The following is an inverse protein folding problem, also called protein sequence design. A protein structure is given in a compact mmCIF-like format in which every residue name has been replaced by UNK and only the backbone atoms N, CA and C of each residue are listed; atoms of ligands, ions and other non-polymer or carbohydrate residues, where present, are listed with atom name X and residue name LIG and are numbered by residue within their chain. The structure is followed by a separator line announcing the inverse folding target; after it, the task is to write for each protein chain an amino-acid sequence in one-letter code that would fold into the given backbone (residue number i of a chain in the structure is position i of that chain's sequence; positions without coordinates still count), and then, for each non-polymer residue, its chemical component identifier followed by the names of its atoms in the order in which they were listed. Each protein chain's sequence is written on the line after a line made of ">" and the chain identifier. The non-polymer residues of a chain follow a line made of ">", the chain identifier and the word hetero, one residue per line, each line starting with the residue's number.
data_IF_182692522328
#
_entry.id   IF_182692522328
#
_cell.length_a   1.000
_cell.length_b   1.000
_cell.length_c   1.000
_cell.angle_alpha   90.00
_cell.angle_beta   90.00
_cell.angle_gamma   90.00
#
_symmetry.space_group_name_H-M   'P 1'
#
loop_
_entity.id
_entity.type
_entity.pdbx_description
1 polymer ?
#
# COMPACT_ATOMS: atom_id res chain seq x y z
N UNK A 1 24.93 -15.26 -20.12
CA UNK A 1 24.51 -15.96 -18.18
C UNK A 1 25.09 -15.15 -17.06
N UNK A 2 26.24 -14.34 -17.28
CA UNK A 2 26.56 -13.02 -16.45
C UNK A 2 25.78 -11.56 -16.92
N UNK A 3 25.17 -10.70 -17.49
CA UNK A 3 24.14 -9.76 -17.82
C UNK A 3 22.71 -10.64 -16.81
N UNK A 4 22.76 -11.95 -16.68
CA UNK A 4 21.58 -12.12 -16.32
C UNK A 4 21.29 -12.52 -14.99
N UNK A 5 22.28 -12.44 -14.04
CA UNK A 5 22.69 -12.47 -12.58
C UNK A 5 22.98 -11.43 -12.13
N UNK A 6 23.88 -10.42 -12.74
CA UNK A 6 23.64 -9.18 -12.53
C UNK A 6 22.15 -8.33 -12.24
N UNK A 7 21.23 -8.86 -13.69
CA UNK A 7 20.17 -8.02 -13.23
C UNK A 7 19.17 -8.73 -12.10
N UNK A 8 19.25 -9.77 -12.21
CA UNK A 8 18.55 -10.41 -11.03
C UNK A 8 19.79 -10.35 -9.48
N UNK A 9 20.83 -9.98 -9.37
CA UNK A 9 20.74 -9.33 -7.90
C UNK A 9 20.73 -8.15 -7.90
N UNK A 10 20.55 -7.57 -8.87
CA UNK A 10 20.33 -6.17 -8.87
C UNK A 10 18.45 -5.80 -8.41
N UNK A 11 17.95 -6.62 -9.30
CA UNK A 11 16.25 -6.61 -8.40
C UNK A 11 15.88 -6.98 -7.28
N UNK A 12 17.14 -7.89 -6.71
CA UNK A 12 16.96 -8.42 -5.35
C UNK A 12 17.50 -7.41 -4.73
N UNK A 13 18.72 -6.88 -4.80
CA UNK A 13 18.67 -5.46 -3.45
C UNK A 13 17.87 -4.31 -3.67
N UNK A 14 16.96 -4.13 -4.84
CA UNK A 14 15.94 -3.08 -4.97
C UNK A 14 14.81 -3.42 -4.31
N UNK A 15 14.26 -5.02 -4.62
CA UNK A 15 13.43 -5.39 -3.87
C UNK A 15 13.63 -5.35 -2.58
N UNK A 16 15.00 -6.02 -1.73
CA UNK A 16 15.35 -5.72 -0.57
C UNK A 16 15.51 -4.25 0.10
N UNK A 17 15.85 -3.13 -0.82
CA UNK A 17 15.17 -1.99 -0.10
C UNK A 17 14.09 -1.37 -0.21
N UNK A 18 13.57 -1.76 -1.14
CA UNK A 18 11.71 -1.93 -1.18
C UNK A 18 10.98 -2.49 0.05
N UNK A 19 11.51 -3.51 0.62
CA UNK A 19 10.89 -4.49 1.53
C UNK A 19 11.54 -4.20 2.88
N UNK A 20 12.87 -3.56 2.37
CA UNK A 20 13.56 -2.66 3.98
C UNK A 20 12.94 -1.65 4.59
N UNK A 21 11.72 -1.06 4.30
CA UNK A 21 10.92 0.19 4.75
C UNK A 21 10.98 0.11 6.32
N UNK A 22 11.14 0.94 6.43
CA UNK A 22 10.68 1.94 7.90
C UNK A 22 9.85 1.02 8.66
N UNK A 23 9.34 0.38 9.92
CA UNK A 23 8.25 0.14 10.11
C UNK A 23 7.24 0.80 10.82
N UNK A 24 6.53 0.92 10.14
CA UNK A 24 5.33 1.67 10.34
C UNK A 24 3.82 1.15 10.56
N UNK A 25 3.09 1.83 10.86
CA UNK A 25 1.41 0.74 11.10
C UNK A 25 1.31 -0.11 10.18
N UNK A 26 0.46 -0.86 10.37
CA UNK A 26 0.61 -2.45 9.99
C UNK A 26 -0.64 -1.95 8.40
N UNK A 27 -1.10 -0.48 8.54
CA UNK A 27 -1.89 -0.28 7.39
C UNK A 27 -0.87 0.19 6.59
N UNK A 28 0.13 0.94 6.68
CA UNK A 28 0.83 1.28 6.06
C UNK A 28 2.00 0.62 5.72
N UNK A 29 2.60 -0.53 6.21
CA UNK A 29 3.46 -1.18 5.65
C UNK A 29 2.58 -2.44 4.66
N UNK A 30 1.16 -2.46 5.25
CA UNK A 30 0.57 -2.79 3.51
C UNK A 30 0.25 -2.50 2.60
N UNK A 31 0.05 -1.18 2.52
CA UNK A 31 0.09 -0.42 1.41
C UNK A 31 1.35 0.00 0.68
N UNK A 32 2.11 0.44 1.49
CA UNK A 32 3.80 1.20 0.77
C UNK A 32 4.73 -0.09 0.60
N UNK A 33 4.70 -1.43 0.91
CA UNK A 33 5.32 -2.41 1.44
C UNK A 33 4.76 -3.98 0.50
N UNK A 34 3.94 -4.45 0.97
CA UNK A 34 3.42 -5.55 0.25
C UNK A 34 2.82 -4.99 -0.97
N UNK A 35 1.63 -3.93 -1.15
CA UNK A 35 0.96 -4.06 -2.10
C UNK A 35 2.20 -3.06 -3.34
N UNK A 36 2.89 -2.46 -2.88
CA UNK A 36 3.81 -1.88 -3.61
C UNK A 36 4.67 -2.96 -5.12
N UNK A 37 5.14 -3.59 -3.67
CA UNK A 37 5.62 -4.85 -4.25
C UNK A 37 5.23 -5.75 -5.01
N UNK A 38 4.02 -6.37 -4.30
CA UNK A 38 3.19 -6.94 -5.50
C UNK A 38 3.23 -6.42 -6.62
N UNK A 39 2.58 -5.33 -6.71
CA UNK A 39 1.69 -4.49 -7.97
C UNK A 39 3.31 -4.40 -8.80
N UNK A 40 4.12 -4.03 -8.40
CA UNK A 40 5.88 -3.90 -9.48
C UNK A 40 6.51 -5.18 -9.82
N UNK A 41 6.31 -6.42 -8.70
CA UNK A 41 6.37 -7.12 -8.92
C UNK A 41 5.65 -8.14 -10.26
N UNK A 42 4.37 -7.78 -10.14
CA UNK A 42 3.55 -8.45 -11.14
C UNK A 42 3.94 -7.86 -12.32
N UNK A 43 3.92 -6.43 -12.51
CA UNK A 43 4.22 -5.66 -13.76
C UNK A 43 5.27 -6.05 -14.43
N UNK A 44 6.78 -6.34 -13.83
CA UNK A 44 7.88 -6.75 -14.47
C UNK A 44 7.90 -8.21 -14.76
N UNK A 45 7.07 -9.20 -14.18
CA UNK A 45 6.51 -10.51 -14.75
C UNK A 45 5.63 -10.44 -16.07
N UNK A 46 4.69 -9.53 -15.85
CA UNK A 46 4.30 -9.25 -17.54
C UNK A 46 4.69 -8.97 -18.63
N UNK A 47 5.67 -7.53 -18.05
CA UNK A 47 6.54 -7.50 -19.05
C UNK A 47 7.37 -8.19 -19.51
N UNK A 48 8.11 -9.28 -19.27
CA UNK A 48 9.12 -10.06 -19.20
C UNK A 48 8.72 -11.30 -20.19
N UNK A 49 9.11 -11.12 -21.03
CA UNK A 49 8.59 -11.76 -22.97
C UNK A 49 9.33 -12.99 -22.47
N UNK A 50 10.89 -13.30 -21.54
CA UNK A 50 11.24 -14.13 -21.65
C UNK A 50 10.38 -15.38 -20.97
N UNK A 51 9.73 -15.27 -19.69
CA UNK A 51 8.99 -16.03 -19.42
C UNK A 51 7.67 -17.02 -19.77
N UNK A 52 7.28 -15.94 -20.68
CA UNK A 52 5.97 -16.35 -21.46
C UNK A 52 5.90 -16.33 -23.38
N UNK A 53 6.97 -16.68 -24.02
CA UNK A 53 7.30 -16.54 -25.02
C UNK A 53 6.49 -15.25 -25.77
N UNK A 54 5.94 -15.88 -26.91
CA UNK A 54 5.16 -15.17 -27.98
C UNK A 54 4.10 -14.98 -27.45
N UNK A 55 3.52 -13.70 -27.37
CA UNK A 55 2.08 -13.19 -26.88
C UNK A 55 1.24 -13.62 -27.40
N UNK A 56 1.80 -13.72 -28.98
CA UNK A 56 0.12 -13.81 -29.67
C UNK A 56 0.36 -14.73 -30.47
N UNK A 57 0.15 -16.00 -30.75
CA UNK A 57 0.28 -16.73 -31.70
C UNK A 57 -0.81 -16.97 -32.71
N UNK A 58 -0.69 -16.63 -34.73
CA UNK A 58 -2.21 -16.91 -34.98
C UNK A 58 -2.26 -17.54 -35.94
N UNK A 59 -3.20 -18.01 -36.20
CA UNK A 59 -3.71 -18.93 -37.43
C UNK A 59 -3.56 -18.37 -38.78
N UNK A 60 -2.19 -17.75 -39.79
CA UNK A 60 -2.27 -17.53 -40.65
C UNK A 60 -2.28 -18.79 -41.78
N UNK A 61 -2.49 -18.49 -43.08
CA UNK A 61 -2.84 -19.50 -44.32
C UNK A 61 -1.48 -19.97 -45.24
N UNK A 62 -1.85 -21.18 -45.17
CA UNK A 62 -0.34 -21.95 -45.76
C UNK A 62 0.80 -21.41 -46.60
N UNK A 63 -0.24 -19.91 -47.65
CA UNK A 63 0.74 -19.28 -48.37
C UNK A 63 1.58 -18.74 -47.84
N UNK A 64 1.49 -17.97 -46.32
CA UNK A 64 2.40 -17.18 -46.23
C UNK A 64 3.78 -17.69 -45.84
N UNK A 65 4.77 -17.18 -46.24
CA UNK A 65 6.30 -17.56 -45.26
C UNK A 65 5.98 -17.36 -43.86
N UNK A 66 6.87 -17.62 -43.23
CA UNK A 66 7.61 -16.90 -41.79
C UNK A 66 7.64 -15.68 -41.32
N UNK A 67 8.37 -14.60 -42.21
CA UNK A 67 7.72 -13.28 -42.28
C UNK A 67 6.81 -12.60 -42.57
N UNK A 68 6.05 -12.97 -42.51
CA UNK A 68 4.62 -12.52 -43.01
C UNK A 68 3.33 -12.74 -41.69
N UNK A 69 4.12 -14.47 -41.30
CA UNK A 69 3.39 -14.63 -40.15
C UNK A 69 3.71 -13.98 -39.11
N UNK A 70 5.24 -13.67 -38.53
CA UNK A 70 5.61 -13.24 -37.72
C UNK A 70 5.40 -11.04 -38.11
N UNK A 71 4.59 -10.63 -39.14
CA UNK A 71 4.22 -9.65 -39.33
C UNK A 71 2.67 -9.45 -38.97
N UNK A 72 1.89 -10.02 -39.10
CA UNK A 72 0.65 -10.92 -38.58
C UNK A 72 0.80 -11.03 -37.53
N UNK A 73 1.27 -11.67 -36.75
CA UNK A 73 1.06 -11.52 -35.22
C UNK A 73 1.77 -10.53 -34.54
N UNK A 74 2.48 -9.68 -35.05
CA UNK A 74 2.99 -8.00 -34.39
C UNK A 74 1.48 -7.33 -35.24
N UNK A 75 0.75 -7.20 -35.87
CA UNK A 75 -0.03 -6.41 -36.82
C UNK A 75 -1.41 -6.66 -35.37
N UNK A 76 -1.85 -7.90 -35.24
CA UNK A 76 -3.16 -8.25 -34.33
C UNK A 76 -2.58 -7.55 -33.01
N UNK A 77 -1.00 -8.09 -32.88
CA UNK A 77 -0.60 -7.70 -31.07
C UNK A 77 -1.21 -6.28 -30.62
N UNK A 78 -0.61 -5.58 -32.29
CA UNK A 78 -0.50 -3.94 -31.66
C UNK A 78 -1.93 -3.36 -32.00
N UNK A 79 -2.70 -3.92 -33.28
CA UNK A 79 -4.03 -2.64 -33.80
C UNK A 79 -5.07 -3.74 -32.70
N UNK A 80 -5.16 -4.87 -32.07
CA UNK A 80 -6.23 -5.59 -31.27
C UNK A 80 -6.86 -6.44 -31.70
N UNK A 81 -7.38 -7.30 -30.75
CA UNK A 81 -8.07 -8.14 -31.36
C UNK A 81 -9.60 -7.92 -30.61
N UNK A 82 -10.48 -8.83 -31.31
CA UNK A 82 -12.32 -9.26 -30.58
C UNK A 82 -12.32 -10.51 -30.01
N UNK A 83 -13.46 -10.90 -29.53
CA UNK A 83 -13.86 -12.10 -29.44
C UNK A 83 -15.15 -12.29 -29.97
N UNK A 84 -15.32 -13.51 -30.45
CA UNK A 84 -16.92 -13.60 -31.15
C UNK A 84 -17.28 -15.34 -30.85
N UNK A 85 -17.94 -16.01 -30.09
CA UNK A 85 -18.27 -17.43 -30.14
C UNK A 85 -17.75 -18.13 -31.29
N UNK A 86 -17.50 -19.40 -31.11
CA UNK A 86 -16.87 -19.94 -32.28
C UNK A 86 -18.55 -20.64 -33.16
N UNK A 87 -19.16 -20.99 -32.29
CA UNK A 87 -20.44 -21.50 -32.90
C UNK A 87 -21.28 -20.12 -33.67
N UNK A 88 -20.83 -19.03 -33.37
CA UNK A 88 -21.61 -17.95 -34.25
C UNK A 88 -21.04 -17.85 -35.69
N UNK A 89 -21.84 -17.10 -36.95
CA UNK A 89 -21.08 -16.73 -37.97
C UNK A 89 -20.42 -15.50 -37.34
N UNK A 90 -19.41 -14.97 -38.16
CA UNK A 90 -18.73 -13.26 -38.62
C UNK A 90 -19.53 -12.34 -38.96
N UNK A 91 -20.19 -11.68 -38.72
CA UNK A 91 -21.03 -10.52 -39.23
C UNK A 91 -19.88 -9.92 -40.63
N UNK A 92 -21.09 -9.45 -41.56
CA UNK A 92 -20.44 -8.76 -42.57
C UNK A 92 -20.17 -6.87 -41.93
N UNK A 93 -20.73 -6.43 -41.15
CA UNK A 93 -20.84 -5.54 -39.97
C UNK A 93 -19.78 -5.41 -39.21
N UNK A 94 -18.90 -4.59 -39.14
CA UNK A 94 -17.79 -4.28 -38.54
C UNK A 94 -18.23 -3.70 -36.87
N UNK A 95 -19.24 -3.36 -36.73
CA UNK A 95 -19.29 -2.31 -35.51
C UNK A 95 -19.83 -3.92 -34.51
N UNK A 96 -20.96 -4.57 -35.42
CA UNK A 96 -21.27 -6.09 -34.31
C UNK A 96 -20.07 -7.15 -34.19
N UNK A 97 -19.16 -7.02 -35.82
CA UNK A 97 -18.32 -8.16 -34.97
C UNK A 97 -16.96 -7.57 -33.85
N UNK A 98 -16.53 -6.16 -33.60
CA UNK A 98 -15.99 -6.36 -32.82
C UNK A 98 -16.49 -5.73 -31.55
N UNK A 99 -17.93 -5.93 -31.61
CA UNK A 99 -18.70 -5.84 -29.82
C UNK A 99 -17.70 -5.93 -28.43
N UNK A 100 -16.94 -6.75 -28.79
CA UNK A 100 -15.89 -7.26 -27.45
C UNK A 100 -14.63 -7.02 -27.67
N UNK A 101 -14.03 -5.83 -27.77
CA UNK A 101 -12.72 -5.51 -28.41
C UNK A 101 -12.17 -5.64 -27.14
N UNK A 102 -10.73 -5.98 -27.81
CA UNK A 102 -9.87 -6.35 -26.52
C UNK A 102 -8.37 -6.36 -26.70
N UNK A 103 -8.35 -4.82 -26.21
CA UNK A 103 -6.89 -4.12 -26.13
C UNK A 103 -6.32 -3.82 -24.93
N UNK A 104 -6.87 -4.58 -23.87
CA UNK A 104 -6.31 -3.77 -22.22
C UNK A 104 -4.73 -4.42 -22.44
N UNK A 105 -4.72 -5.85 -22.80
CA UNK A 105 -2.99 -6.46 -22.25
C UNK A 105 -2.14 -5.68 -22.64
N UNK A 106 -1.80 -4.90 -23.84
CA UNK A 106 -0.80 -3.72 -23.91
C UNK A 106 -0.47 -2.90 -23.13
N UNK A 107 -1.93 -2.32 -22.42
CA UNK A 107 -1.65 -1.16 -21.30
C UNK A 107 -1.53 -1.69 -19.85
N UNK A 108 -2.09 -3.13 -19.63
CA UNK A 108 -2.23 -3.50 -17.70
C UNK A 108 -0.75 -3.51 -17.52
N UNK A 109 0.08 -3.93 -17.78
CA UNK A 109 1.66 -3.93 -17.26
C UNK A 109 2.23 -2.67 -16.90
N UNK A 110 1.69 -1.42 -17.15
CA UNK A 110 2.05 -0.07 -17.59
C UNK A 110 1.52 0.87 -16.30
N UNK A 111 0.17 0.45 -16.13
CA UNK A 111 -0.68 0.33 -15.50
C UNK A 111 -0.57 0.01 -13.97
N UNK A 112 0.00 -1.32 -14.17
CA UNK A 112 0.43 -1.84 -12.97
C UNK A 112 1.49 -1.28 -12.26
N UNK A 113 2.40 -0.96 -13.11
CA UNK A 113 3.71 -0.07 -12.74
C UNK A 113 2.93 1.43 -12.13
N UNK A 114 2.28 2.51 -13.01
CA UNK A 114 1.85 3.85 -12.41
C UNK A 114 1.09 3.40 -10.84
N UNK A 115 -0.05 1.99 -10.78
CA UNK A 115 -0.70 1.68 -9.60
C UNK A 115 0.61 2.11 -8.28
N UNK A 116 1.63 0.98 -8.76
CA UNK A 116 2.56 0.66 -7.54
C UNK A 116 3.09 1.97 -7.27
N UNK A 117 3.34 3.01 -8.04
CA UNK A 117 3.93 4.17 -7.60
C UNK A 117 2.79 5.17 -6.96
N UNK A 118 1.51 4.94 -7.16
CA UNK A 118 0.65 5.82 -6.77
C UNK A 118 0.66 5.55 -5.30
N UNK A 119 0.31 3.51 -5.09
CA UNK A 119 0.30 3.38 -3.58
C UNK A 119 1.82 3.85 -2.77
N UNK A 120 2.91 4.16 -3.50
CA UNK A 120 3.81 4.69 -2.75
C UNK A 120 3.69 6.55 -2.32
N UNK A 121 3.38 6.83 -3.03
CA UNK A 121 2.79 8.59 -2.92
C UNK A 121 2.38 9.00 -1.82
N UNK A 122 1.64 8.10 -0.91
CA UNK A 122 0.70 8.54 0.62
C UNK A 122 2.21 8.65 1.77
N UNK A 123 3.17 7.52 1.48
CA UNK A 123 3.95 7.45 1.99
C UNK A 123 5.17 8.61 1.53
N UNK A 124 5.61 8.77 0.57
CA UNK A 124 6.46 9.80 0.43
C UNK A 124 5.35 11.55 0.88
N UNK A 125 4.33 11.32 1.21
CA UNK A 125 3.83 12.74 1.25
C UNK A 125 4.28 12.67 2.53
N UNK A 126 3.52 11.53 3.37
CA UNK A 126 3.90 11.83 4.82
C UNK A 126 5.05 11.84 5.25
N UNK A 127 5.87 11.34 4.81
CA UNK A 127 7.61 11.53 5.09
C UNK A 127 8.20 13.33 4.67
N UNK A 128 7.48 13.54 4.10
CA UNK A 128 7.53 15.42 3.75
C UNK A 128 6.95 16.13 4.99
N UNK A 129 5.57 15.47 5.18
CA UNK A 129 5.27 16.12 6.33
C UNK A 129 6.03 16.11 7.81
N UNK A 130 6.13 15.24 8.11
CA UNK A 130 6.55 14.50 9.09
C UNK A 130 7.76 15.69 9.47
N UNK A 131 8.90 15.38 8.31
CA UNK A 131 10.22 16.98 8.50
C UNK A 131 9.52 18.11 9.13
N UNK A 132 8.21 18.23 8.21
CA UNK A 132 7.30 19.82 8.59
C UNK A 132 7.59 19.85 9.86
N UNK A 133 6.78 18.56 10.76
CA UNK A 133 6.42 19.28 12.04
C UNK A 133 7.40 19.31 12.81
N UNK A 134 9.06 18.40 12.88
CA UNK A 134 9.83 18.78 13.80
C UNK A 134 9.99 17.33 14.32
N UNK A 135 9.02 16.84 14.20
CA UNK A 135 9.37 15.55 15.36
C UNK A 135 10.03 14.33 13.89
N UNK A 136 10.67 13.59 13.98
CA UNK A 136 10.75 12.11 13.46
C UNK A 136 10.22 11.15 14.21
N UNK A 137 8.79 10.77 13.90
CA UNK A 137 8.09 9.85 14.23
C UNK A 137 8.77 8.37 14.22
N UNK A 138 9.00 8.73 13.40
CA UNK A 138 9.92 6.87 12.18
C UNK A 138 11.25 6.55 13.08
N UNK A 139 12.09 8.04 13.41
CA UNK A 139 12.95 7.86 14.42
C UNK A 139 12.41 7.02 15.62
N UNK A 140 11.94 7.84 16.19
CA UNK A 140 11.37 7.55 17.79
C UNK A 140 10.88 6.14 18.10
N UNK A 141 10.21 5.54 17.41
CA UNK A 141 9.57 3.92 17.20
C UNK A 141 10.78 3.15 17.07
N UNK A 142 11.36 3.28 15.66
CA UNK A 142 12.76 2.77 15.90
C UNK A 142 13.94 2.71 16.86
N UNK A 143 13.77 3.75 17.95
CA UNK A 143 14.78 3.76 18.73
C UNK A 143 14.21 3.32 19.71
N UNK A 144 12.93 3.82 20.44
CA UNK A 144 12.18 2.62 21.56
C UNK A 144 12.30 0.95 20.74
N UNK A 145 11.65 0.80 19.60
CA UNK A 145 11.80 -0.50 18.68
C UNK A 145 12.98 -1.34 19.37
N UNK A 146 14.29 -1.12 18.68
CA UNK A 146 15.77 -1.09 19.23
C UNK A 146 15.99 -1.17 20.63
N UNK A 147 15.76 -0.13 21.33
CA UNK A 147 15.95 0.06 22.63
C UNK A 147 15.31 -1.20 23.63
N UNK A 148 14.45 -1.26 23.32
CA UNK A 148 13.46 -2.31 24.14
C UNK A 148 13.92 -3.83 23.54
N UNK A 149 14.29 -4.41 22.15
CA UNK A 149 15.31 -5.86 22.04
C UNK A 149 16.59 -5.49 22.91
N UNK A 150 17.14 -4.66 23.31
CA UNK A 150 18.73 -4.62 23.96
C UNK A 150 18.48 -4.89 25.51
N UNK A 151 16.67 -4.07 26.05
CA UNK A 151 16.74 -4.52 27.74
C UNK A 151 15.71 -5.59 27.94
N UNK A 152 15.32 -6.11 27.20
CA UNK A 152 14.21 -7.16 26.45
C UNK A 152 14.90 -8.43 27.59
N UNK A 153 16.07 -8.79 27.39
CA UNK A 153 17.01 -10.14 27.30
C UNK A 153 17.76 -9.94 28.59
N UNK A 154 17.80 -8.85 29.23
CA UNK A 154 18.68 -8.08 30.67
C UNK A 154 17.38 -8.40 31.78
N UNK A 155 18.33 -9.29 31.88
CA UNK A 155 17.61 -9.67 33.47
C UNK A 155 17.45 -8.84 34.88
N UNK A 156 16.38 -7.85 34.67
CA UNK A 156 16.31 -6.92 35.82
C UNK A 156 15.14 -6.65 36.08
N UNK A 157 15.21 -6.32 37.66
CA UNK A 157 13.28 -6.25 38.27
C UNK A 157 12.88 -4.95 37.55
N UNK A 158 11.68 -5.59 37.56
CA UNK A 158 10.57 -4.37 36.92
C UNK A 158 11.00 -2.74 37.26
N UNK A 159 11.38 -2.45 38.55
CA UNK A 159 12.02 -0.93 38.65
C UNK A 159 13.00 -0.86 37.98
N UNK A 160 13.80 -1.72 37.97
CA UNK A 160 15.30 -1.54 37.41
C UNK A 160 14.87 -1.16 35.69
N UNK A 161 14.06 -1.65 34.98
CA UNK A 161 13.52 -1.67 33.70
C UNK A 161 13.20 -0.47 33.61
N UNK A 162 12.25 -0.08 34.47
CA UNK A 162 11.75 1.46 34.40
C UNK A 162 12.86 2.44 34.48
N UNK A 163 13.84 2.66 35.26
CA UNK A 163 14.89 3.33 35.44
C UNK A 163 15.57 3.67 34.39
N UNK A 164 15.82 2.10 33.55
CA UNK A 164 16.72 2.06 32.41
C UNK A 164 15.77 2.58 30.99
N UNK A 165 14.37 3.26 31.42
CA UNK A 165 13.39 3.45 30.22
C UNK A 165 13.80 4.95 30.42
N UNK A 166 13.37 5.63 31.60
CA UNK A 166 13.77 6.77 32.49
C UNK A 166 14.64 7.65 31.88
N UNK A 167 16.34 7.10 32.33
CA UNK A 167 17.26 7.85 31.67
C UNK A 167 17.50 7.80 30.52
N UNK A 168 16.84 6.99 29.43
CA UNK A 168 17.26 6.81 28.10
C UNK A 168 16.32 6.98 27.05
N UNK A 169 15.16 6.31 27.11
CA UNK A 169 14.03 6.39 26.09
C UNK A 169 12.85 7.21 26.43
N UNK A 170 12.83 7.28 27.93
CA UNK A 170 11.55 8.69 28.28
C UNK A 170 12.06 9.80 28.09
N UNK A 171 13.47 9.75 28.53
CA UNK A 171 14.13 11.36 28.37
C UNK A 171 14.29 11.95 27.01
N UNK A 172 14.55 11.13 25.70
CA UNK A 172 14.83 11.20 24.26
C UNK A 172 13.42 11.65 23.94
N UNK A 173 12.33 11.12 24.01
CA UNK A 173 11.11 11.10 23.23
C UNK A 173 10.53 12.65 24.02
N UNK A 174 10.64 12.68 25.33
CA UNK A 174 10.32 14.21 26.01
C UNK A 174 10.66 15.15 25.56
N UNK A 175 12.24 15.20 25.41
CA UNK A 175 12.87 15.93 25.10
C UNK A 175 12.76 16.61 23.35
N UNK A 176 12.59 15.51 22.32
CA UNK A 176 11.87 15.97 21.49
C UNK A 176 10.55 16.17 21.01
N UNK A 177 9.51 15.86 21.96
CA UNK A 177 7.99 16.27 22.08
C UNK A 177 8.23 17.92 22.16
N UNK A 178 9.05 18.32 23.17
CA UNK A 178 9.05 19.31 23.43
C UNK A 178 9.93 21.05 22.60
N UNK A 179 10.83 20.37 22.39
CA UNK A 179 11.32 20.78 20.95
C UNK A 179 10.34 21.10 19.71
N UNK A 180 9.38 19.67 18.97
CA UNK A 180 8.63 20.19 18.64
C UNK A 180 7.35 21.25 18.81
N UNK A 181 7.18 20.89 20.04
CA UNK A 181 5.94 21.89 20.45
C UNK A 181 6.37 23.06 20.37
N UNK A 182 7.67 23.51 20.67
CA UNK A 182 8.59 24.92 20.81
C UNK A 182 8.30 25.37 18.90
N UNK A 183 8.49 24.85 18.24
CA UNK A 183 8.78 25.08 16.80
C UNK A 183 7.51 25.25 15.65
N UNK A 184 6.52 24.69 15.96
CA UNK A 184 5.21 24.52 15.04
C UNK A 184 3.88 24.07 15.90
N UNK A 185 3.60 23.92 17.16
CA UNK A 185 2.53 23.95 18.15
C UNK A 185 1.98 22.36 17.58
N UNK A 186 1.01 22.36 18.44
CA UNK A 186 0.27 20.75 18.75
C UNK A 186 -0.27 20.31 16.76
N UNK A 187 0.43 20.11 15.97
CA UNK A 187 -0.30 19.79 14.43
C UNK A 187 -0.18 18.23 14.05
N UNK A 188 0.63 17.56 15.05
CA UNK A 188 0.91 16.24 14.71
C UNK A 188 -0.14 14.97 14.49
N UNK A 189 -0.82 15.04 15.06
CA UNK A 189 -1.97 14.26 15.01
C UNK A 189 -2.81 14.69 13.73
N UNK A 190 -3.38 15.99 13.47
CA UNK A 190 -3.93 15.89 12.28
C UNK A 190 -3.29 15.76 11.22
N UNK A 191 -1.68 15.91 10.57
CA UNK A 191 -0.80 15.70 9.93
C UNK A 191 -0.96 14.24 9.54
N UNK A 192 -1.33 13.20 10.46
CA UNK A 192 -1.12 12.06 10.79
C UNK A 192 -2.66 11.44 10.13
N UNK A 193 -3.41 11.78 10.61
CA UNK A 193 -5.12 12.08 10.53
C UNK A 193 -5.32 12.23 8.76
N UNK A 194 -4.65 13.31 8.14
CA UNK A 194 -5.35 13.50 6.64
C UNK A 194 -4.29 12.47 5.92
N UNK A 195 -2.94 12.49 6.17
CA UNK A 195 -2.02 11.08 5.40
C UNK A 195 -2.75 9.42 5.53
N UNK A 196 -3.75 9.52 7.01
CA UNK A 196 -4.78 7.69 7.41
C UNK A 196 -6.00 8.24 6.47
N UNK A 197 -6.37 9.45 5.91
CA UNK A 197 -7.52 9.32 5.38
C UNK A 197 -7.34 10.06 3.36
N UNK A 198 -5.65 10.33 3.10
CA UNK A 198 -5.16 10.40 1.64
C UNK A 198 -4.73 8.77 1.42
N UNK A 199 -4.10 8.09 2.45
CA UNK A 199 -4.42 6.25 1.87
C UNK A 199 -5.08 5.77 1.76
N UNK A 200 -6.58 6.03 2.40
CA UNK A 200 -7.83 5.33 2.51
C UNK A 200 -8.05 5.93 1.23
N UNK A 201 -8.14 6.79 0.82
CA UNK A 201 -8.58 7.28 -0.45
C UNK A 201 -8.12 6.72 -1.49
N UNK A 202 -6.92 6.50 -1.82
CA UNK A 202 -5.56 6.14 -2.92
C UNK A 202 -6.21 4.74 -2.99
N UNK A 203 -6.63 4.13 -1.48
CA UNK A 203 -6.95 2.72 -2.16
C UNK A 203 -7.92 2.16 -2.36
N UNK A 204 -9.51 2.80 -2.38
CA UNK A 204 -10.33 3.24 -3.25
C UNK A 204 -10.27 3.64 -4.88
N UNK A 205 -9.54 4.54 -5.01
CA UNK A 205 -9.31 5.31 -6.33
C UNK A 205 -8.47 4.24 -7.11
N UNK A 206 -7.24 3.41 -6.50
CA UNK A 206 -6.87 2.35 -7.26
C UNK A 206 -7.78 1.45 -7.64
N UNK A 207 -8.51 0.76 -6.43
CA UNK A 207 -9.23 -0.37 -7.40
C UNK A 207 -11.00 -0.43 -8.01
N UNK A 208 -10.83 0.84 -7.78
CA UNK A 208 -11.95 1.71 -8.92
C UNK A 208 -11.54 1.54 -10.30
N UNK A 209 -10.44 2.08 -10.73
CA UNK A 209 -9.17 2.30 -11.55
C UNK A 209 -8.57 0.50 -12.06
N UNK A 210 -8.82 -0.27 -11.68
CA UNK A 210 -9.27 -1.79 -11.77
C UNK A 210 -10.36 -1.82 -12.45
N UNK A 211 -11.17 -1.47 -11.72
CA UNK A 211 -12.78 -2.28 -11.64
C UNK A 211 -12.98 -1.59 -13.62
N UNK A 212 -12.65 0.15 -13.75
CA UNK A 212 -12.58 0.73 -14.84
C UNK A 212 -11.89 -0.43 -15.89
N UNK A 213 -10.43 -0.61 -16.00
CA UNK A 213 -9.39 -0.65 -17.04
C UNK A 213 -10.03 -2.11 -17.63
N UNK A 214 -10.94 -2.94 -17.04
CA UNK A 214 -11.63 -4.39 -17.04
C UNK A 214 -13.18 -3.78 -17.46
N UNK A 215 -13.33 -2.79 -17.61
CA UNK A 215 -14.74 -2.27 -18.22
C UNK A 215 -15.43 -4.06 -19.12
N UNK A 216 -16.47 -4.20 -18.25
CA UNK A 216 -17.27 -5.32 -18.87
C UNK A 216 -18.84 -4.61 -18.34
N UNK A 217 -19.69 -4.60 -19.91
CA UNK A 217 -20.77 -4.52 -20.05
C UNK A 217 -21.99 -4.67 -19.72
N UNK A 218 -21.67 -6.20 -18.91
CA UNK A 218 -22.72 -7.13 -18.13
C UNK A 218 -22.12 -6.62 -16.27
N UNK A 219 -20.80 -6.44 -15.79
CA UNK A 219 -21.08 -6.60 -14.33
C UNK A 219 -20.70 -5.55 -13.88
N UNK A 220 -20.89 -4.84 -13.14
CA UNK A 220 -20.45 -3.60 -12.22
C UNK A 220 -19.32 -3.78 -11.64
N UNK A 221 -19.11 -4.89 -10.95
CA UNK A 221 -18.24 -5.55 -10.20
C UNK A 221 -17.84 -7.21 -10.62
N UNK A 222 -17.03 -6.99 -11.41
CA UNK A 222 -16.74 -8.06 -12.27
C UNK A 222 -15.94 -9.32 -11.20
N UNK A 223 -15.09 -8.78 -10.21
CA UNK A 223 -14.43 -9.84 -9.32
C UNK A 223 -15.18 -10.99 -8.85
N UNK A 224 -16.27 -11.09 -8.26
CA UNK A 224 -17.59 -11.86 -7.67
C UNK A 224 -18.05 -12.27 -8.95
N UNK A 225 -18.65 -11.90 -9.91
CA UNK A 225 -19.04 -12.53 -10.73
C UNK A 225 -18.27 -13.36 -11.80
N UNK A 226 -17.10 -13.17 -11.81
CA UNK A 226 -16.21 -14.01 -12.73
C UNK A 226 -16.27 -14.85 -11.64
N UNK A 227 -15.79 -15.27 -10.78
CA UNK A 227 -15.82 -16.05 -9.79
C UNK A 227 -16.69 -17.36 -9.42
N UNK A 228 -17.85 -16.49 -9.53
CA UNK A 228 -19.38 -17.53 -9.64
C UNK A 228 -19.33 -18.37 -10.96
N UNK A 229 -19.53 -17.88 -11.87
CA UNK A 229 -18.81 -18.57 -13.69
C UNK A 229 -18.17 -19.23 -13.77
N UNK A 230 -16.92 -19.30 -12.96
CA UNK A 230 -16.10 -20.17 -13.12
C UNK A 230 -16.04 -21.29 -12.05
N UNK A 231 -16.83 -20.92 -10.72
CA UNK A 231 -17.51 -22.08 -9.79
C UNK A 231 -18.89 -22.89 -10.46
N UNK A 232 -19.23 -22.03 -11.23
CA UNK A 232 -20.12 -22.93 -12.20
C UNK A 232 -20.45 -23.34 -13.43
N UNK A 233 -18.63 -23.50 -13.16
CA UNK A 233 -18.42 -24.01 -14.69
C UNK A 233 -18.57 -23.82 -16.31
N UNK A 234 -18.61 -22.09 -16.16
CA UNK A 234 -19.19 -21.23 -17.53
C UNK A 234 -18.03 -21.04 -17.61
N UNK A 235 -17.45 -21.06 -18.66
CA UNK A 235 -16.09 -20.81 -19.33
C UNK A 235 -15.83 -19.63 -20.14
N UNK A 236 -14.98 -19.26 -21.06
CA UNK A 236 -14.79 -17.98 -21.43
C UNK A 236 -15.05 -18.14 -22.40
N UNK A 237 -15.72 -19.26 -23.20
CA UNK A 237 -16.10 -19.44 -24.40
C UNK A 237 -17.90 -18.86 -24.15
N UNK A 238 -18.24 -19.00 -23.20
CA UNK A 238 -19.96 -18.39 -23.01
C UNK A 238 -20.00 -17.02 -22.04
N UNK A 239 -18.67 -16.70 -21.91
CA UNK A 239 -18.78 -15.59 -20.68
C UNK A 239 -18.29 -14.37 -21.25
N UNK A 240 -17.51 -14.51 -22.60
CA UNK A 240 -16.64 -13.78 -23.40
C UNK A 240 -15.17 -13.22 -22.65
N UNK A 241 -15.57 -13.19 -21.08
CA UNK A 241 -14.30 -13.17 -20.43
C UNK A 241 -13.00 -13.18 -20.44
N UNK A 242 -11.91 -12.71 -20.70
CA UNK A 242 -10.55 -13.42 -20.59
C UNK A 242 -10.82 -14.51 -21.88
N UNK A 243 -10.76 -14.54 -23.25
CA UNK A 243 -10.87 -14.92 -23.93
C UNK A 243 -9.20 -15.59 -24.61
N UNK A 244 -9.42 -17.00 -24.54
CA UNK A 244 -7.87 -17.48 -25.00
C UNK A 244 -7.87 -17.68 -26.47
N UNK A 245 -8.85 -17.67 -27.56
CA UNK A 245 -9.01 -17.30 -28.70
C UNK A 245 -9.94 -16.56 -29.29
N UNK A 246 -9.10 -15.46 -29.97
CA UNK A 246 -9.49 -14.43 -30.72
C UNK A 246 -9.18 -14.55 -31.90
N UNK A 247 -10.22 -13.54 -32.84
CA UNK A 247 -10.56 -12.92 -34.30
C UNK A 247 -9.42 -11.82 -34.32
N UNK A 248 -8.54 -11.49 -35.61
CA UNK A 248 -8.18 -10.92 -35.70
C UNK A 248 -8.28 -10.43 -37.33
N UNK A 249 -8.61 -8.79 -37.64
CA UNK A 249 -9.19 -8.30 -38.82
C UNK A 249 -7.45 -7.47 -39.18
N UNK A 250 -7.18 -8.14 -40.43
CA UNK A 250 -5.92 -7.66 -41.16
C UNK A 250 -6.10 -7.21 -42.54
N UNK A 251 -5.46 -6.06 -42.79
CA UNK A 251 -5.91 -5.44 -44.04
C UNK A 251 -4.57 -5.66 -44.95
N UNK A 252 -4.73 -5.87 -46.47
CA UNK A 252 -3.63 -5.70 -47.38
C UNK A 252 -4.25 -4.88 -48.39
N UNK A 253 -3.27 -3.96 -48.87
CA UNK A 253 -3.28 -2.75 -49.60
C UNK A 253 -2.95 -3.34 -50.85
N UNK A 254 -3.94 -3.37 -52.03
CA UNK A 254 -3.31 -3.56 -53.36
C UNK A 254 -3.77 -2.14 -54.39
N UNK A 255 -3.15 -1.60 -54.71
CA UNK A 255 -2.97 -0.40 -55.90
C UNK A 255 -4.90 0.02 -55.74
N UNK A 256 -5.66 -0.93 -55.68
CA UNK A 256 -7.64 -0.85 -56.59
C UNK A 256 -8.44 -1.49 -55.57
N UNK A 257 -7.76 -2.19 -54.56
CA UNK A 257 -8.28 -3.15 -53.42
C UNK A 257 -7.93 -2.92 -52.07
N UNK A 258 -8.40 -2.67 -51.45
CA UNK A 258 -8.26 -3.52 -50.07
C UNK A 258 -9.44 -4.38 -49.12
N UNK A 259 -8.20 -5.47 -49.33
CA UNK A 259 -8.80 -7.00 -48.55
C UNK A 259 -8.59 -7.51 -47.24
N UNK A 260 -9.79 -7.34 -46.85
CA UNK A 260 -10.43 -7.53 -45.21
C UNK A 260 -9.95 -8.89 -45.09
N UNK A 261 -8.90 -9.75 -44.49
CA UNK A 261 -8.72 -11.01 -44.20
C UNK A 261 -9.07 -11.31 -42.61
N UNK A 262 -10.00 -12.63 -42.06
CA UNK A 262 -9.91 -12.52 -40.50
C UNK A 262 -8.82 -14.29 -40.48
N UNK A 263 -8.34 -13.34 -39.48
CA UNK A 263 -7.33 -14.56 -38.71
C UNK A 263 -8.04 -15.26 -37.09
N UNK A 264 -7.69 -16.38 -36.89
CA UNK A 264 -7.86 -16.35 -35.65
C UNK A 264 -6.33 -16.76 -35.29
N UNK A 265 -6.65 -16.03 -33.45
CA UNK A 265 -5.31 -15.89 -32.55
C UNK A 265 -5.40 -16.22 -31.24
N UNK A 266 -4.28 -17.37 -30.62
CA UNK A 266 -4.34 -17.37 -29.19
C UNK A 266 -3.60 -16.52 -28.84
N UNK A 267 -4.31 -16.22 -27.54
CA UNK A 267 -3.95 -15.58 -26.54
C UNK A 267 -3.05 -16.25 -25.50
N UNK A 268 -1.82 -16.49 -25.58
CA UNK A 268 -1.29 -17.56 -24.39
C UNK A 268 -1.25 -16.89 -23.16
N UNK A 269 -0.80 -15.34 -22.63
CA UNK A 269 -0.58 -14.64 -21.81
C UNK A 269 -2.38 -14.69 -21.23
N UNK A 270 -3.39 -14.83 -21.78
CA UNK A 270 -5.03 -14.35 -21.31
C UNK A 270 -4.95 -15.59 -19.97
N UNK A 271 -4.75 -16.44 -20.09
CA UNK A 271 -5.32 -17.40 -18.98
C UNK A 271 -4.10 -17.27 -17.31
N UNK A 272 -2.94 -15.98 -17.86
CA UNK A 272 -2.65 -15.54 -16.25
C UNK A 272 -2.50 -14.35 -15.80
N UNK A 273 -3.57 -13.50 -17.05
CA UNK A 273 -4.18 -12.22 -16.47
C UNK A 273 -5.21 -12.47 -16.10
N UNK A 274 -6.17 -13.42 -16.65
CA UNK A 274 -7.76 -13.83 -15.75
C UNK A 274 -6.88 -13.73 -14.33
N UNK A 275 -6.29 -15.05 -13.47
CA UNK A 275 -6.33 -15.38 -12.56
C UNK A 275 -5.09 -14.23 -11.59
N UNK A 276 -4.93 -13.23 -12.08
CA UNK A 276 -3.75 -12.39 -11.73
C UNK A 276 -4.81 -11.25 -11.45
N UNK A 277 -5.26 -10.94 -12.34
CA UNK A 277 -6.68 -9.73 -12.04
C UNK A 277 -7.14 -10.27 -11.03
N UNK A 278 -8.23 -11.45 -11.00
CA UNK A 278 -8.99 -11.62 -9.90
C UNK A 278 -8.21 -12.20 -8.31
N UNK A 279 -7.26 -12.34 -8.30
CA UNK A 279 -6.36 -11.83 -7.16
C UNK A 279 -6.53 -10.48 -6.83
N UNK A 280 -5.66 -10.05 -7.49
CA UNK A 280 -5.30 -8.40 -7.61
C UNK A 280 -6.78 -7.16 -6.62
N UNK A 281 -7.84 -8.01 -7.55
CA UNK A 281 -9.08 -7.47 -7.57
C UNK A 281 -9.56 -7.48 -6.04
N UNK A 282 -9.32 -8.57 -5.05
CA UNK A 282 -9.70 -9.07 -4.17
C UNK A 282 -8.64 -8.73 -3.14
N UNK A 283 -7.25 -8.53 -3.39
CA UNK A 283 -6.57 -8.01 -2.64
C UNK A 283 -6.59 -6.72 -2.43
N UNK A 284 -6.84 -5.67 -3.32
CA UNK A 284 -6.97 -4.44 -3.52
C UNK A 284 -8.14 -3.84 -2.54
N UNK A 285 -9.40 -4.48 -2.84
CA UNK A 285 -10.55 -4.53 -1.92
C UNK A 285 -10.02 -4.44 -0.44
N UNK A 286 -9.33 -5.66 -0.31
CA UNK A 286 -9.08 -6.19 0.98
C UNK A 286 -7.75 -4.83 1.81
N UNK A 287 -7.11 -4.31 1.18
CA UNK A 287 -5.99 -3.37 1.37
C UNK A 287 -7.01 -1.82 1.71
N UNK A 288 -7.92 -1.94 0.67
CA UNK A 288 -9.19 -0.22 1.06
C UNK A 288 -9.76 -0.54 2.22
N UNK A 289 -10.63 -1.28 2.26
CA UNK A 289 -11.10 -1.71 3.68
C UNK A 289 -10.18 -1.61 5.00
N UNK A 290 -8.72 -1.99 4.58
CA UNK A 290 -8.31 -1.89 5.99
C UNK A 290 -7.69 -0.46 6.16
N UNK A 291 -7.41 0.09 5.46
CA UNK A 291 -6.85 1.66 4.76
C UNK A 291 -8.10 2.25 5.47
N UNK A 292 -9.16 2.10 5.18
CA UNK A 292 -10.62 2.46 5.85
C UNK A 292 -11.11 2.26 7.22
N UNK A 293 -10.64 1.35 8.05
CA UNK A 293 -10.41 0.87 9.01
C UNK A 293 -9.50 1.34 9.95
N UNK A 294 -8.31 1.98 9.69
CA UNK A 294 -7.62 2.28 9.97
C UNK A 294 -7.49 3.83 10.13
N UNK A 295 -7.66 4.80 9.04
CA UNK A 295 -8.31 5.73 9.02
C UNK A 295 -9.10 6.49 9.83
N UNK A 296 -10.36 5.54 10.37
CA UNK A 296 -11.17 5.28 11.07
C UNK A 296 -10.80 5.84 12.92
N UNK A 297 -10.11 4.96 12.60
CA UNK A 297 -9.59 4.42 14.35
C UNK A 297 -8.53 5.50 14.72
N UNK A 298 -8.11 6.52 13.68
CA UNK A 298 -7.09 7.31 13.85
C UNK A 298 -7.93 8.81 14.14
N UNK A 299 -9.00 8.95 13.36
CA UNK A 299 -9.90 10.22 13.28
C UNK A 299 -10.72 9.66 14.71
N UNK A 300 -11.08 8.31 15.11
CA UNK A 300 -11.88 8.88 16.49
C UNK A 300 -10.63 8.70 17.46
N UNK A 301 -9.72 8.42 17.71
CA UNK A 301 -8.84 8.47 18.58
C UNK A 301 -8.42 10.23 18.65
N UNK A 302 -8.54 10.97 17.55
CA UNK A 302 -8.22 12.38 17.59
C UNK A 302 -9.61 13.16 18.04
N UNK A 303 -10.67 12.66 17.55
CA UNK A 303 -11.79 13.39 17.92
C UNK A 303 -12.33 12.73 19.30
N UNK A 304 -11.62 11.66 19.74
CA UNK A 304 -12.16 11.33 21.41
C UNK A 304 -11.35 11.36 22.40
N UNK A 305 -10.97 12.13 22.53
CA UNK A 305 -9.33 12.24 23.78
C UNK A 305 -9.87 11.51 24.66
N UNK A 306 -10.82 10.90 25.42
CA UNK A 306 -11.12 10.29 26.27
C UNK A 306 -10.89 8.94 26.20
N UNK A 307 -11.56 7.82 25.05
CA UNK A 307 -10.87 7.01 24.62
C UNK A 307 -9.40 6.30 24.03
N UNK A 308 -8.48 7.59 23.73
CA UNK A 308 -7.02 7.93 23.50
C UNK A 308 -6.48 7.66 25.29
N UNK A 309 -6.99 8.50 25.98
CA UNK A 309 -6.81 8.56 27.33
C UNK A 309 -6.48 7.45 28.60
N UNK A 310 -7.54 6.67 27.76
CA UNK A 310 -8.62 5.44 28.52
C UNK A 310 -7.14 4.24 28.05
N UNK A 311 -7.36 4.28 27.21
CA UNK A 311 -5.78 3.52 26.85
C UNK A 311 -4.35 3.43 27.65
N UNK A 312 -4.15 4.48 27.54
CA UNK A 312 -2.70 4.70 28.48
C UNK A 312 -3.02 4.72 29.69
N UNK A 313 -4.32 5.03 30.63
CA UNK A 313 -4.33 4.62 31.90
C UNK A 313 -4.49 3.14 32.46
N UNK A 314 -5.23 2.30 31.22
CA UNK A 314 -4.57 0.77 31.53
C UNK A 314 -3.57 0.32 32.13
N UNK A 315 -2.65 1.37 31.05
CA UNK A 315 -1.24 0.81 31.50
C UNK A 315 -0.68 1.17 33.15
N UNK A 316 -1.34 2.32 34.03
CA UNK A 316 -1.17 2.77 34.99
C UNK A 316 -1.45 1.47 35.85
N UNK A 317 -2.98 1.33 35.91
CA UNK A 317 -4.03 0.19 36.37
C UNK A 317 -2.89 -1.14 36.77
N UNK A 318 -2.38 -1.71 35.62
CA UNK A 318 -1.69 -2.70 34.94
C UNK A 318 -0.43 -2.58 36.51
N UNK A 319 -0.04 -2.16 37.10
CA UNK A 319 1.18 -1.56 37.26
C UNK A 319 0.95 -1.13 39.16
N UNK A 320 -0.21 -1.01 39.34
CA UNK A 320 -1.01 -0.40 40.81
C UNK A 320 -0.63 0.52 40.53
N UNK A 321 -0.89 1.84 40.22
CA UNK A 321 -0.21 3.18 40.13
C UNK A 321 -1.92 3.48 40.20
N UNK A 322 -2.33 4.50 41.52
CA UNK A 322 -3.82 4.27 41.25
C UNK A 322 -3.69 6.66 41.90
N UNK A 323 -3.95 7.31 41.20
CA UNK A 323 -4.38 9.25 41.65
C UNK A 323 -2.96 9.17 40.81
N UNK A 324 -3.42 10.94 40.47
CA UNK A 324 -2.36 11.77 39.97
C UNK A 324 -2.33 11.60 38.06
N UNK A 325 -2.92 11.27 37.12
CA UNK A 325 -2.61 10.72 36.00
C UNK A 325 -3.50 12.11 35.12
N UNK A 326 -4.06 13.07 35.99
CA UNK A 326 -4.92 14.09 34.83
C UNK A 326 -3.51 15.49 35.00
N UNK A 327 -2.46 15.40 35.48
CA UNK A 327 -1.48 16.34 35.84
C UNK A 327 -0.61 15.97 34.15
N UNK A 328 -0.16 14.83 34.17
CA UNK A 328 0.45 14.08 33.18
C UNK A 328 -0.05 14.39 31.81
N UNK A 329 -1.67 13.80 31.77
CA UNK A 329 -2.37 14.16 30.55
C UNK A 329 -2.29 15.52 30.41
N UNK A 330 -2.43 16.59 30.99
CA UNK A 330 -2.17 17.77 30.84
C UNK A 330 -0.98 18.32 30.29
N UNK A 331 0.00 17.95 30.51
CA UNK A 331 1.39 18.34 30.48
C UNK A 331 1.78 17.44 28.90
N UNK A 332 1.35 16.17 28.82
CA UNK A 332 1.76 15.45 27.66
C UNK A 332 1.15 16.06 26.85
N UNK A 333 -0.05 16.18 26.63
CA UNK A 333 -0.95 17.26 25.86
C UNK A 333 -1.39 16.37 24.68
N UNK A 334 -1.77 17.11 23.10
CA UNK A 334 -2.71 16.13 22.20
C UNK A 334 -1.38 15.27 21.54
N UNK A 335 -0.64 15.81 21.67
CA UNK A 335 0.25 15.19 20.48
C UNK A 335 1.26 14.35 21.05
N UNK A 336 2.05 14.19 22.36
CA UNK A 336 2.07 13.10 23.21
C UNK A 336 1.36 12.29 23.27
N UNK A 337 0.17 12.63 23.07
CA UNK A 337 -1.00 11.11 23.70
C UNK A 337 -0.93 10.34 22.52
N UNK A 338 -0.87 11.13 21.01
CA UNK A 338 -0.85 10.40 19.61
C UNK A 338 0.50 9.75 19.46
N UNK A 339 1.83 10.09 20.28
CA UNK A 339 3.04 9.79 19.77
C UNK A 339 3.06 8.28 20.79
N UNK A 340 2.66 8.63 21.83
CA UNK A 340 2.70 7.23 22.98
C UNK A 340 1.63 6.36 22.35
N UNK A 341 0.40 6.47 21.84
CA UNK A 341 -0.60 5.60 21.02
C UNK A 341 0.51 4.72 19.65
N UNK A 342 1.17 5.82 18.91
CA UNK A 342 1.83 5.22 17.75
C UNK A 342 2.99 4.21 18.24
N UNK A 343 3.79 4.45 19.50
CA UNK A 343 4.79 3.24 20.01
C UNK A 343 3.80 2.27 20.44
N UNK A 344 2.65 1.99 20.87
CA UNK A 344 2.13 0.63 21.36
C UNK A 344 1.40 0.20 20.39
N UNK A 345 1.28 0.97 19.20
CA UNK A 345 0.72 0.03 18.03
C UNK A 345 2.14 -0.51 17.67
N UNK A 346 3.11 -0.08 17.30
CA UNK A 346 4.25 -0.37 16.51
C UNK A 346 5.32 -1.14 17.32
N UNK A 347 5.50 -0.86 18.51
CA UNK A 347 6.34 -1.77 19.53
C UNK A 347 6.08 -2.73 20.29
N UNK A 348 4.31 -2.32 20.68
CA UNK A 348 3.57 -3.31 21.52
C UNK A 348 3.67 -2.65 22.72
N UNK A 349 2.65 -3.30 23.79
CA UNK A 349 1.70 -2.88 24.83
C UNK A 349 2.84 -3.16 25.95
N UNK A 350 3.83 -3.95 26.00
CA UNK A 350 4.55 -4.35 27.41
C UNK A 350 5.68 -3.30 27.28
N UNK A 351 6.41 -3.19 26.31
CA UNK A 351 7.60 -2.08 25.88
C UNK A 351 6.40 -0.16 26.63
N UNK A 352 5.31 -0.14 25.81
CA UNK A 352 4.92 0.92 25.51
C UNK A 352 4.06 1.42 27.57
N UNK A 353 3.87 0.09 28.28
CA UNK A 353 3.34 0.07 29.59
C UNK A 353 4.64 0.78 30.09
N UNK A 354 6.26 0.29 30.10
CA UNK A 354 6.87 0.93 30.50
C UNK A 354 7.58 2.65 30.47
N UNK A 355 7.24 2.53 29.03
CA UNK A 355 7.36 3.55 28.74
C UNK A 355 6.75 4.75 29.43
N UNK A 356 4.85 4.26 29.52
CA UNK A 356 4.05 5.72 30.02
C UNK A 356 4.59 5.74 31.45
N UNK A 357 5.16 4.71 32.33
CA UNK A 357 5.41 5.13 33.74
C UNK A 357 6.67 5.72 34.04
N UNK A 358 7.77 5.59 33.00
CA UNK A 358 9.01 6.33 33.23
C UNK A 358 8.85 7.25 32.37
N UNK A 359 8.02 8.05 31.66
CA UNK A 359 7.84 9.12 31.12
C UNK A 359 6.90 10.14 32.36
N UNK A 360 6.03 9.73 33.13
CA UNK A 360 5.52 9.98 34.00
C UNK A 360 6.15 10.55 35.26
N UNK A 361 7.57 9.94 35.85
CA UNK A 361 8.16 10.33 36.52
C UNK A 361 8.85 12.00 35.98
N UNK A 362 10.02 11.52 34.10
CA UNK A 362 10.41 12.51 34.32
C UNK A 362 9.55 14.21 33.68
N UNK A 363 8.15 13.87 33.38
CA UNK A 363 7.04 14.81 32.85
C UNK A 363 7.02 15.54 34.44
N UNK A 364 6.69 14.68 35.25
CA UNK A 364 7.02 15.46 36.55
C UNK A 364 7.99 16.12 37.66
N UNK A 365 9.28 15.62 36.98
CA UNK A 365 10.39 16.08 37.32
C UNK A 365 10.66 17.54 36.67
N UNK A 366 10.35 17.57 35.48
CA UNK A 366 10.73 18.64 34.76
C UNK A 366 9.69 19.83 35.00
N UNK A 367 8.69 19.27 35.35
CA UNK A 367 7.74 20.74 35.45
C UNK A 367 8.26 21.33 36.79
N UNK A 368 8.27 20.22 38.05
CA UNK A 368 8.80 21.05 39.34
C UNK A 368 10.07 21.64 38.90
N UNK A 369 11.61 21.38 38.29
CA UNK A 369 12.29 21.93 38.26
C UNK A 369 11.99 23.93 37.38
N UNK A 370 11.01 23.09 36.46
CA UNK A 370 10.63 24.59 35.35
C UNK A 370 9.98 25.86 36.24
N UNK A 371 9.35 25.11 37.71
CA UNK A 371 8.69 25.61 38.78
C UNK A 371 9.70 26.30 39.56
N UNK A 372 10.42 26.40 39.84
CA UNK A 372 11.76 26.07 40.98
C UNK A 372 12.23 27.39 40.53
N UNK A 373 12.84 27.31 39.36
CA UNK A 373 13.54 28.49 38.18
C UNK A 373 12.52 29.87 37.73
N UNK A 374 11.04 29.68 38.04
CA UNK A 374 10.43 30.99 37.72
C UNK A 374 10.53 31.26 39.01
N UNK A 375 10.23 30.41 40.62
CA UNK A 375 10.05 31.22 41.65
C UNK A 375 11.54 31.99 42.06
N UNK A 376 12.62 31.55 41.53
CA UNK A 376 13.96 32.04 41.60
C UNK A 376 14.31 33.22 41.14
N UNK A 377 13.67 33.66 39.51
CA UNK A 377 13.59 35.11 39.06
C UNK A 377 12.54 36.04 39.47
N UNK A 378 11.77 35.90 40.54
CA UNK A 378 11.19 36.66 41.32
C UNK A 378 11.38 37.07 42.47
N UNK A 379 12.57 38.30 42.19
CA UNK A 379 12.86 39.04 43.37
C UNK A 379 11.99 39.64 44.41
N UNK A 380 11.89 38.81 45.58
CA UNK A 380 10.77 39.17 47.02
C UNK A 380 11.18 40.50 47.22
N UNK A 381 10.64 41.79 46.44
CA UNK A 381 10.78 43.04 46.46
C UNK A 381 10.08 43.08 47.91
N UNK A 382 10.67 43.25 49.01
CA UNK A 382 10.67 44.04 50.45
C UNK A 382 10.08 45.28 49.93
#
# INVERSE_FOLDING_TARGET
>A
MSSQIGAISSINALIGKAFQQPKGDFADSLNSRYTVSLLAVSAGLLLSSHFWGEPITCWTPAQFTKSWTDFVERYCYVHGTYFVPLEEQLSFDEDDRQKIPINYYQWVPYVLACQSLSFYLPRFIWTMMSKSTGFDLTGAIRYVDRFWHQVRDNESSLEGRVKQFENRAAAYIWDSIRLARRKKGEQMGFHYMFYAVFQAGNGWIQWLWLNSLLQSTTYTFWGPGIVLDLFSGNDWQVTGHFPRITHCDFTRRRPASVQLDTVLCVLTLNIYYEKLMIFLWFWLLFVAIYSTINAITWCLSLCIVSRARSNITRFFYAHGKHGKQERFFKLLGKDGLFVMQQITTNVGDLPASYLTLAMQNIIEDWDDLDNNDESNMIPKTK
#
